data_IF_010104960954
#
_entry.id   IF_010104960954
#
_cell.length_a   1.000
_cell.length_b   1.000
_cell.length_c   1.000
_cell.angle_alpha   90.00
_cell.angle_beta   90.00
_cell.angle_gamma   90.00
#
_symmetry.space_group_name_H-M   'P 1'
#
loop_
_entity.id
_entity.type
_entity.pdbx_description
1 polymer ?
#
# COMPACT_ATOMS: atom_id res chain seq x y z
N UNK A 1 10.49 23.08 19.52
CA UNK A 1 11.23 23.49 18.04
C UNK A 1 9.71 23.60 17.08
N UNK A 2 10.50 24.87 16.59
CA UNK A 2 8.87 25.71 15.32
C UNK A 2 9.55 24.51 14.16
N UNK A 3 8.59 24.14 13.93
CA UNK A 3 7.84 23.42 12.49
C UNK A 3 7.59 24.18 11.28
N UNK A 4 8.67 24.35 10.25
CA UNK A 4 8.55 25.16 9.07
C UNK A 4 7.15 24.46 8.28
N UNK A 5 6.18 25.53 8.52
CA UNK A 5 5.29 24.30 6.89
C UNK A 5 5.59 25.36 5.85
N UNK A 6 5.94 24.54 4.92
CA UNK A 6 6.48 24.88 3.40
C UNK A 6 5.00 24.59 2.81
N UNK A 7 4.37 25.99 2.32
CA UNK A 7 3.20 26.02 1.17
C UNK A 7 3.86 25.66 0.22
N UNK A 8 3.18 24.28 -0.59
CA UNK A 8 3.02 23.82 -1.56
C UNK A 8 2.06 24.07 -2.77
N UNK A 9 2.30 25.22 -3.66
CA UNK A 9 1.17 25.97 -4.59
C UNK A 9 0.67 24.60 -5.72
N UNK A 10 -0.38 24.39 -5.73
CA UNK A 10 -0.69 24.04 -5.89
C UNK A 10 -2.26 22.90 -5.76
N UNK A 11 -3.17 21.92 -6.30
CA UNK A 11 -4.28 21.89 -6.36
C UNK A 11 -4.10 20.01 -5.60
N UNK A 12 -5.24 19.67 -4.76
CA UNK A 12 -4.89 18.41 -4.25
C UNK A 12 -5.50 17.58 -5.42
N UNK A 13 -4.93 16.49 -5.89
CA UNK A 13 -5.11 15.31 -6.75
C UNK A 13 -6.61 15.15 -7.55
N UNK A 14 -7.32 14.82 -5.90
CA UNK A 14 -8.67 14.48 -6.08
C UNK A 14 -9.85 15.65 -6.65
N UNK A 15 -9.37 17.08 -6.68
CA UNK A 15 -9.94 18.44 -7.04
C UNK A 15 -9.13 18.59 -8.59
N UNK A 16 -8.18 18.31 -8.90
CA UNK A 16 -7.20 18.32 -10.09
C UNK A 16 -7.88 17.43 -10.89
N UNK A 17 -8.45 15.94 -10.83
CA UNK A 17 -9.49 15.02 -11.51
C UNK A 17 -10.54 15.72 -11.90
N UNK A 18 -10.83 16.96 -11.06
CA UNK A 18 -12.42 17.34 -11.57
C UNK A 18 -12.62 18.21 -12.32
N UNK A 19 -11.46 18.70 -12.93
CA UNK A 19 -11.04 19.78 -14.23
C UNK A 19 -10.03 18.84 -15.44
N UNK A 20 -9.42 18.00 -15.00
CA UNK A 20 -8.77 17.10 -16.13
C UNK A 20 -8.63 15.75 -15.59
N UNK A 21 -9.07 14.43 -16.09
CA UNK A 21 -9.27 13.31 -15.72
C UNK A 21 -8.93 12.32 -17.17
N UNK A 22 -8.32 13.67 -17.79
CA UNK A 22 -8.06 12.66 -19.13
C UNK A 22 -7.10 11.30 -18.97
N UNK A 23 -7.06 10.50 -19.68
CA UNK A 23 -5.96 8.98 -19.82
C UNK A 23 -4.66 9.52 -19.47
N UNK A 24 -4.14 10.37 -20.80
CA UNK A 24 -2.93 11.27 -20.88
C UNK A 24 -2.35 11.65 -19.36
N UNK A 25 -2.84 12.45 -19.07
CA UNK A 25 -2.97 13.21 -17.35
C UNK A 25 -2.39 11.90 -16.59
N UNK A 26 -3.87 11.03 -16.18
CA UNK A 26 -3.50 10.35 -15.31
C UNK A 26 -2.48 9.01 -15.42
N UNK A 27 -2.19 9.06 -17.01
CA UNK A 27 -0.72 8.02 -16.94
C UNK A 27 0.65 8.61 -16.42
N UNK A 28 0.39 9.56 -16.74
CA UNK A 28 1.59 10.90 -16.63
C UNK A 28 2.19 11.23 -14.78
N UNK A 29 0.63 11.33 -14.22
CA UNK A 29 0.64 11.51 -12.93
C UNK A 29 1.53 9.92 -12.48
N UNK A 30 0.42 8.89 -12.62
CA UNK A 30 0.92 7.50 -12.09
C UNK A 30 2.33 7.40 -12.54
N UNK A 31 3.22 7.84 -13.63
CA UNK A 31 4.52 7.45 -13.53
C UNK A 31 5.24 8.38 -12.60
N UNK A 32 5.47 9.50 -12.93
CA UNK A 32 5.71 10.48 -11.48
C UNK A 32 5.57 10.22 -10.18
N UNK A 33 4.58 9.96 -9.91
CA UNK A 33 4.42 9.48 -8.69
C UNK A 33 5.47 7.90 -8.13
N UNK A 34 5.29 7.08 -9.57
CA UNK A 34 6.09 5.99 -8.97
C UNK A 34 7.67 6.23 -9.27
N UNK A 35 8.31 7.49 -9.86
CA UNK A 35 9.70 7.81 -9.80
C UNK A 35 9.57 8.19 -8.51
N UNK A 36 8.79 9.31 -7.72
CA UNK A 36 8.62 9.57 -6.71
C UNK A 36 8.81 8.65 -5.27
N UNK A 37 7.76 7.51 -5.23
CA UNK A 37 8.19 6.37 -4.21
C UNK A 37 9.23 5.55 -4.64
N UNK A 38 10.35 5.23 -5.96
CA UNK A 38 11.26 4.74 -6.05
C UNK A 38 12.08 5.49 -4.55
N UNK A 39 12.22 7.25 -5.18
CA UNK A 39 13.25 8.11 -4.29
C UNK A 39 12.93 7.88 -3.11
N UNK A 40 11.80 7.82 -2.68
CA UNK A 40 11.76 7.33 -0.78
C UNK A 40 12.24 6.38 -0.01
N UNK A 41 12.12 5.31 -1.19
CA UNK A 41 12.36 3.98 -1.14
C UNK A 41 13.94 3.57 -1.10
N UNK A 42 14.77 4.28 -1.75
CA UNK A 42 16.08 4.64 -2.18
C UNK A 42 16.74 5.34 -0.51
N UNK A 43 15.71 6.27 -0.08
CA UNK A 43 16.55 7.08 1.26
C UNK A 43 15.70 6.15 2.27
N UNK A 44 15.35 5.00 2.35
CA UNK A 44 14.54 3.61 3.14
C UNK A 44 13.43 4.20 4.03
N UNK A 45 12.32 5.01 3.17
CA UNK A 45 11.33 5.95 3.84
C UNK A 45 10.15 4.89 2.99
N UNK A 46 9.09 5.08 3.85
CA UNK A 46 8.16 4.38 3.46
C UNK A 46 6.84 5.15 3.86
N UNK A 47 6.23 6.06 2.79
CA UNK A 47 5.29 6.90 2.86
C UNK A 47 3.99 6.62 3.82
N UNK A 48 3.63 5.20 3.55
CA UNK A 48 2.35 4.64 3.68
C UNK A 48 1.03 4.36 4.33
N UNK A 49 0.94 5.90 3.91
CA UNK A 49 -0.42 6.62 3.36
C UNK A 49 -1.09 7.30 1.96
N UNK A 50 -0.40 6.62 0.83
CA UNK A 50 -0.78 7.54 -0.34
C UNK A 50 -1.93 7.31 -0.94
N UNK A 51 -2.52 8.03 -1.27
CA UNK A 51 -4.02 8.83 -1.39
C UNK A 51 -3.90 10.03 -1.91
N UNK A 52 -5.38 10.34 -2.81
CA UNK A 52 -5.58 11.30 -3.92
C UNK A 52 -5.67 12.56 -2.85
N UNK A 53 -5.67 12.22 -1.64
CA UNK A 53 -5.88 13.37 -0.54
C UNK A 53 -4.19 14.50 -0.47
N UNK A 54 -3.33 13.42 0.00
CA UNK A 54 -2.31 13.50 0.54
C UNK A 54 -1.08 13.65 -0.86
N UNK A 55 -1.59 13.98 -2.31
CA UNK A 55 -1.14 14.41 -2.98
C UNK A 55 -1.69 15.67 -4.03
N UNK A 56 -0.46 16.65 -3.78
CA UNK A 56 -0.65 17.84 -4.46
C UNK A 56 -0.49 18.32 -5.57
N UNK A 57 -0.67 18.58 -6.99
CA UNK A 57 -0.85 18.60 -8.68
C UNK A 57 -0.12 19.96 -8.69
N UNK A 58 1.34 20.16 -9.06
CA UNK A 58 1.47 21.72 -9.87
C UNK A 58 0.61 21.67 -11.19
N UNK A 59 0.05 22.43 -10.95
CA UNK A 59 -0.89 22.67 -12.56
C UNK A 59 -0.33 23.00 -13.14
N UNK A 60 0.71 23.98 -13.02
CA UNK A 60 1.53 24.42 -14.95
C UNK A 60 2.44 23.18 -15.32
N UNK A 61 3.02 22.27 -14.41
CA UNK A 61 3.93 20.75 -14.98
C UNK A 61 3.27 19.81 -14.69
N UNK A 62 1.97 19.13 -14.07
CA UNK A 62 1.58 18.13 -14.01
C UNK A 62 2.44 17.49 -13.10
N UNK A 63 3.40 18.16 -12.01
CA UNK A 63 4.21 17.45 -11.29
C UNK A 63 3.17 17.21 -9.75
N UNK A 64 3.49 16.05 -9.39
CA UNK A 64 3.06 15.54 -8.13
C UNK A 64 3.79 15.98 -6.97
N UNK A 65 3.16 16.12 -6.24
CA UNK A 65 4.00 16.17 -4.70
C UNK A 65 3.73 15.55 -3.55
N UNK A 66 4.12 14.58 -3.21
CA UNK A 66 3.51 14.20 -2.08
C UNK A 66 3.70 14.80 -0.78
N UNK A 67 2.56 14.70 0.01
CA UNK A 67 2.22 15.47 1.87
C UNK A 67 2.10 14.62 2.37
N UNK A 68 1.63 15.07 3.59
CA UNK A 68 1.55 14.51 4.96
C UNK A 68 2.25 12.91 5.28
N UNK A 69 3.34 13.32 5.45
CA UNK A 69 4.47 12.52 6.52
C UNK A 69 3.99 12.03 8.24
N UNK A 70 3.17 12.39 8.30
CA UNK A 70 2.62 12.01 9.71
C UNK A 70 2.36 10.83 10.14
N UNK A 71 2.66 9.80 9.17
CA UNK A 71 2.05 8.28 9.51
C UNK A 71 3.45 7.67 8.60
N UNK A 72 4.84 7.76 8.22
CA UNK A 72 5.75 7.33 7.57
C UNK A 72 6.40 7.02 8.61
N UNK A 73 7.08 5.73 7.79
CA UNK A 73 7.71 4.73 8.57
C UNK A 73 9.39 4.44 7.47
N UNK A 74 10.29 4.41 8.77
CA UNK A 74 11.44 3.20 8.22
C UNK A 74 11.98 2.49 8.32
N UNK A 75 11.23 1.46 7.70
CA UNK A 75 11.22 -0.20 8.35
C UNK A 75 12.61 -0.85 8.78
N UNK A 76 13.41 -0.24 7.81
CA UNK A 76 14.70 -0.45 8.56
C UNK A 76 15.16 -0.49 9.69
N UNK A 77 14.61 0.73 10.38
CA UNK A 77 14.90 0.96 12.22
C UNK A 77 13.82 0.52 13.17
N UNK A 78 13.22 0.14 12.50
CA UNK A 78 11.76 -1.14 13.07
C UNK A 78 12.74 -2.29 14.14
N UNK A 79 12.97 -2.26 15.30
CA UNK A 79 14.04 -3.55 15.99
C UNK A 79 13.02 -4.14 16.80
N UNK A 80 12.60 -3.27 17.83
CA UNK A 80 12.02 -3.22 18.82
C UNK A 80 10.44 -3.52 19.04
N UNK A 81 9.89 -4.60 19.80
CA UNK A 81 8.55 -4.56 20.20
C UNK A 81 7.64 -3.26 19.99
N UNK A 82 8.10 -2.29 20.65
CA UNK A 82 7.78 -0.84 20.81
C UNK A 82 7.49 -0.15 19.71
N UNK A 83 8.43 -0.38 18.55
CA UNK A 83 8.74 0.53 17.39
C UNK A 83 7.86 0.13 16.24
N UNK A 84 7.79 -1.47 16.36
CA UNK A 84 6.35 -2.36 15.97
C UNK A 84 5.47 -1.26 16.20
N UNK A 85 4.90 -1.97 17.65
CA UNK A 85 3.20 -1.05 17.96
C UNK A 85 3.42 0.08 17.29
N UNK A 86 4.25 1.13 17.70
CA UNK A 86 4.16 2.62 17.17
C UNK A 86 3.92 2.59 15.39
N UNK A 87 4.66 1.67 14.65
CA UNK A 87 4.55 1.72 13.38
C UNK A 87 3.41 1.27 13.03
N UNK A 88 3.08 0.10 13.24
CA UNK A 88 2.18 -0.90 12.92
C UNK A 88 0.39 -0.66 14.07
N UNK A 89 0.21 0.26 14.56
CA UNK A 89 -0.68 0.76 15.48
C UNK A 89 -2.41 0.18 15.03
N UNK A 90 -2.12 0.58 13.91
CA UNK A 90 -3.12 0.34 12.81
C UNK A 90 -3.80 -0.93 12.30
N UNK A 91 -4.83 -1.82 12.61
CA UNK A 91 -5.36 -2.46 12.34
C UNK A 91 -6.55 -2.41 11.14
N UNK A 92 -6.88 -2.59 9.96
CA UNK A 92 -7.79 -2.64 9.01
C UNK A 92 -7.67 -3.37 8.06
N UNK A 93 -8.37 -4.57 7.93
CA UNK A 93 -8.53 -5.58 7.09
C UNK A 93 -8.79 -4.87 5.91
N UNK A 94 -10.06 -4.13 5.68
CA UNK A 94 -10.68 -3.80 4.63
C UNK A 94 -10.10 -2.04 4.49
N UNK A 95 -8.93 -1.89 5.08
CA UNK A 95 -8.29 -0.72 4.27
C UNK A 95 -7.26 -0.88 3.16
N UNK A 96 -8.03 -0.75 1.90
CA UNK A 96 -7.63 -1.30 0.54
C UNK A 96 -6.08 -0.44 0.11
N UNK A 97 -5.92 0.55 0.56
CA UNK A 97 -4.87 1.45 0.13
C UNK A 97 -3.44 0.51 0.42
N UNK A 98 -3.71 -0.31 1.69
CA UNK A 98 -2.55 -0.78 1.72
C UNK A 98 -2.53 -2.60 1.50
N UNK A 99 -1.44 -3.07 1.15
CA UNK A 99 -1.09 -4.72 0.49
C UNK A 99 -1.59 -5.42 1.63
N UNK A 100 -1.67 -6.67 1.43
CA UNK A 100 -2.08 -7.78 2.66
C UNK A 100 -1.11 -7.60 3.40
N UNK A 101 0.02 -7.07 2.93
CA UNK A 101 1.41 -7.70 4.06
C UNK A 101 1.32 -6.87 4.65
N UNK A 102 0.90 -5.46 5.13
CA UNK A 102 0.94 -4.56 5.96
C UNK A 102 -0.27 -4.67 7.24
N UNK A 103 -1.26 -5.44 6.58
CA UNK A 103 -2.14 -5.48 7.11
C UNK A 103 -2.25 -7.15 8.09
N UNK A 104 -1.39 -8.34 7.93
CA UNK A 104 -0.76 -9.38 8.43
C UNK A 104 0.60 -8.76 9.47
N UNK A 105 1.17 -7.73 8.73
CA UNK A 105 1.84 -6.90 10.00
C UNK A 105 0.86 -6.55 11.23
N UNK A 106 0.67 -5.59 10.67
CA UNK A 106 -0.50 -4.56 11.87
C UNK A 106 -1.25 -6.26 12.50
N UNK A 107 -1.82 -7.42 12.08
CA UNK A 107 -2.29 -8.35 12.83
C UNK A 107 -1.59 -8.98 14.02
N UNK A 108 -0.37 -9.27 13.64
CA UNK A 108 0.29 -10.00 14.42
C UNK A 108 0.94 -9.07 15.29
N UNK A 109 1.64 -7.76 15.04
CA UNK A 109 1.37 -7.16 15.99
C UNK A 109 1.05 -6.13 17.07
N UNK A 110 -0.82 -6.40 16.47
CA UNK A 110 -1.40 -6.11 17.90
C UNK A 110 -1.79 -7.02 18.56
N UNK A 111 -1.47 -8.98 18.03
CA UNK A 111 -2.08 -9.85 18.70
C UNK A 111 -0.99 -10.03 19.51
N UNK A 112 0.23 -10.39 19.13
CA UNK A 112 1.19 -10.96 20.36
C UNK A 112 2.23 -9.74 20.14
N UNK A 113 2.83 -10.05 21.29
CA UNK A 113 4.46 -9.53 21.79
C UNK A 113 5.54 -9.98 21.28
N UNK A 114 6.08 -9.40 20.21
CA UNK A 114 7.39 -10.19 18.76
C UNK A 114 8.25 -10.19 19.93
N UNK A 115 8.67 -10.01 21.24
CA UNK A 115 9.39 -10.08 21.85
C UNK A 115 10.09 -11.39 22.49
N UNK A 116 8.72 -11.96 22.85
CA UNK A 116 8.27 -13.69 23.16
C UNK A 116 8.80 -14.46 22.18
N UNK A 117 8.26 -13.69 20.88
CA UNK A 117 8.25 -14.58 19.63
C UNK A 117 7.66 -15.89 19.57
N UNK A 118 5.96 -15.77 19.66
CA UNK A 118 5.12 -16.71 20.07
C UNK A 118 4.92 -17.29 18.25
N UNK A 119 4.85 -18.59 17.92
CA UNK A 119 4.61 -19.48 16.95
C UNK A 119 2.90 -19.35 16.06
N UNK A 120 3.43 -19.40 15.05
CA UNK A 120 2.27 -18.95 14.20
C UNK A 120 1.18 -20.42 14.46
N UNK A 121 0.04 -20.15 14.88
CA UNK A 121 -0.78 -21.19 15.08
C UNK A 121 -2.04 -21.28 13.94
N UNK A 122 -2.99 -22.47 13.58
CA UNK A 122 -3.89 -22.55 13.17
C UNK A 122 -4.49 -21.32 12.96
N UNK A 123 -4.96 -21.07 14.25
CA UNK A 123 -5.64 -19.95 14.06
C UNK A 123 -5.33 -18.49 14.04
N UNK A 124 -4.11 -18.33 13.84
CA UNK A 124 -3.80 -17.27 12.53
C UNK A 124 -3.43 -17.31 11.24
N UNK A 125 -3.27 -18.51 10.89
CA UNK A 125 -3.64 -18.95 9.43
C UNK A 125 -4.92 -18.48 8.97
N UNK A 126 -6.08 -18.82 9.72
CA UNK A 126 -7.72 -18.91 9.25
C UNK A 126 -7.62 -17.49 9.31
N UNK A 127 -7.06 -16.56 10.38
CA UNK A 127 -7.56 -15.37 10.21
C UNK A 127 -6.86 -14.82 8.94
N UNK A 128 -5.49 -14.64 8.31
CA UNK A 128 -4.61 -14.56 7.10
C UNK A 128 -5.47 -14.69 6.18
N UNK A 129 -6.16 -15.88 6.15
CA UNK A 129 -7.22 -16.68 5.16
C UNK A 129 -8.28 -15.10 4.92
N UNK A 130 -9.12 -14.62 6.30
CA UNK A 130 -10.33 -14.26 6.14
C UNK A 130 -9.25 -12.65 5.41
N UNK A 131 -8.36 -12.41 6.37
CA UNK A 131 -7.70 -10.82 5.42
C UNK A 131 -7.88 -11.12 4.01
N UNK A 132 -7.33 -11.93 3.56
CA UNK A 132 -7.35 -12.46 2.11
C UNK A 132 -8.14 -12.53 1.48
N UNK A 133 -9.57 -12.99 2.01
CA UNK A 133 -10.52 -12.64 1.44
C UNK A 133 -11.10 -11.59 0.97
N UNK A 134 -11.09 -10.56 2.54
CA UNK A 134 -11.93 -9.58 1.93
C UNK A 134 -11.21 -9.37 1.00
N UNK A 135 -9.24 -8.60 1.06
CA UNK A 135 -8.78 -8.10 0.01
C UNK A 135 -8.91 -8.71 -1.30
N UNK A 136 -9.13 -9.90 -1.50
CA UNK A 136 -9.42 -10.05 -3.33
C UNK A 136 -10.92 -9.89 -3.75
N UNK A 137 -11.85 -9.49 -2.61
CA UNK A 137 -13.42 -9.25 -2.73
C UNK A 137 -13.39 -7.57 -3.40
N UNK A 138 -12.56 -6.85 -2.43
CA UNK A 138 -12.32 -5.29 -3.07
C UNK A 138 -11.69 -5.47 -4.46
N UNK A 139 -10.63 -6.27 -4.66
CA UNK A 139 -9.69 -6.01 -6.16
C UNK A 139 -10.54 -6.39 -6.69
N UNK A 140 -11.98 -7.60 -6.85
CA UNK A 140 -12.16 -8.54 -7.77
C UNK A 140 -13.45 -7.30 -8.36
N UNK A 141 -13.91 -6.67 -7.39
CA UNK A 141 -14.93 -4.77 -7.70
C UNK A 141 -14.55 -4.42 -8.36
N UNK A 142 -12.70 -3.62 -7.93
CA UNK A 142 -12.45 -2.79 -8.35
C UNK A 142 -11.63 -3.57 -10.05
N UNK A 143 -11.59 -4.53 -9.91
CA UNK A 143 -10.99 -5.08 -11.24
C UNK A 143 -12.32 -5.31 -12.41
N UNK A 144 -13.58 -5.69 -11.32
CA UNK A 144 -14.58 -6.20 -12.67
C UNK A 144 -14.24 -7.95 -12.95
N UNK A 145 -13.58 -8.32 -12.20
CA UNK A 145 -12.84 -9.73 -13.04
C UNK A 145 -13.04 -11.10 -11.39
N UNK A 146 -12.68 -11.76 -11.80
CA UNK A 146 -12.90 -12.66 -10.31
C UNK A 146 -11.00 -12.96 -10.68
N UNK A 147 -10.50 -13.26 -9.46
CA UNK A 147 -9.00 -13.52 -9.22
C UNK A 147 -8.62 -14.57 -8.02
N UNK A 148 -9.05 -16.10 -8.88
CA UNK A 148 -9.33 -16.89 -8.10
C UNK A 148 -7.75 -17.01 -8.02
N UNK A 149 -6.90 -17.16 -9.28
CA UNK A 149 -5.71 -17.86 -8.92
C UNK A 149 -4.73 -16.45 -8.46
N UNK A 150 -4.55 -15.28 -7.99
CA UNK A 150 -3.85 -14.68 -7.06
C UNK A 150 -4.30 -14.79 -5.73
N UNK A 151 -5.75 -15.00 -5.37
CA UNK A 151 -6.61 -15.60 -3.92
C UNK A 151 -5.54 -17.05 -3.23
N UNK A 152 -5.76 -17.83 -4.48
CA UNK A 152 -5.28 -19.16 -4.43
C UNK A 152 -3.80 -18.98 -3.44
N UNK A 153 -3.09 -18.11 -4.81
CA UNK A 153 -1.19 -18.41 -4.21
C UNK A 153 -1.48 -17.85 -3.20
N UNK A 154 -1.77 -16.57 -2.60
CA UNK A 154 -1.70 -15.82 -1.28
C UNK A 154 -2.18 -17.06 -0.16
N UNK A 155 -3.11 -17.70 -0.30
CA UNK A 155 -3.87 -18.61 0.62
C UNK A 155 -2.50 -19.75 0.82
N UNK A 156 -1.84 -20.23 -0.17
CA UNK A 156 -1.15 -21.17 -0.60
C UNK A 156 0.09 -20.34 0.83
N UNK A 157 0.87 -19.25 0.55
CA UNK A 157 1.51 -18.50 1.20
C UNK A 157 1.70 -18.42 2.57
N UNK A 158 0.01 -18.25 2.90
CA UNK A 158 0.18 -18.31 4.28
C UNK A 158 -0.09 -19.54 5.35
N UNK A 159 -0.21 -20.60 4.38
CA UNK A 159 0.18 -21.66 5.01
C UNK A 159 1.07 -22.44 5.38
N UNK A 160 2.07 -21.59 4.35
CA UNK A 160 3.71 -21.89 5.18
C UNK A 160 4.13 -21.10 6.04
N UNK A 161 3.73 -20.37 7.01
CA UNK A 161 3.74 -19.71 8.42
C UNK A 161 3.15 -20.40 9.19
N UNK A 162 2.58 -21.38 9.16
CA UNK A 162 2.80 -22.27 10.30
C UNK A 162 3.30 -22.77 10.96
N UNK A 163 3.69 -22.64 12.37
CA UNK A 163 4.55 -23.20 12.71
C UNK A 163 5.92 -22.41 13.16
N UNK A 164 6.04 -20.77 11.99
CA UNK A 164 6.98 -20.36 11.64
C UNK A 164 6.85 -19.03 13.13
N UNK A 165 7.92 -18.67 13.55
CA UNK A 165 7.78 -17.26 14.38
C UNK A 165 7.30 -16.53 14.16
N UNK A 166 6.32 -15.88 15.11
CA UNK A 166 5.59 -14.97 14.58
C UNK A 166 6.57 -13.28 13.90
N UNK A 167 7.95 -13.04 14.51
CA UNK A 167 8.42 -12.09 14.34
C UNK A 167 9.19 -12.47 12.83
N UNK A 168 9.86 -14.10 12.66
CA UNK A 168 10.48 -14.09 11.38
C UNK A 168 9.26 -14.13 10.28
N UNK A 169 7.96 -14.05 10.38
CA UNK A 169 6.57 -13.71 9.15
C UNK A 169 6.57 -11.90 9.23
N UNK A 170 6.58 -11.55 10.38
CA UNK A 170 7.00 -9.83 10.05
C UNK A 170 8.33 -9.48 9.91
N UNK A 171 9.01 -9.59 10.13
CA UNK A 171 9.90 -9.50 9.41
C UNK A 171 10.56 -9.73 7.86
N UNK A 172 9.71 -10.94 7.71
CA UNK A 172 9.48 -11.33 6.26
C UNK A 172 9.42 -10.46 5.59
N UNK A 173 7.34 -10.56 5.71
CA UNK A 173 6.92 -9.00 4.72
C UNK A 173 7.15 -7.90 5.32
N UNK A 174 7.94 -7.32 6.14
CA UNK A 174 8.34 -5.63 6.39
C UNK A 174 9.41 -5.94 5.44
N UNK A 175 10.19 -6.75 5.11
CA UNK A 175 11.84 -6.59 3.88
C UNK A 175 10.56 -6.19 2.91
N UNK A 176 9.62 -6.83 2.12
CA UNK A 176 8.90 -6.49 1.11
C UNK A 176 8.35 -4.49 0.83
N UNK A 177 8.59 -4.13 1.88
CA UNK A 177 8.17 -2.12 2.28
C UNK A 177 8.69 -1.45 1.09
N UNK A 178 9.13 -2.18 -0.06
CA UNK A 178 9.54 -1.18 -1.46
C UNK A 178 8.30 -1.71 -2.52
N UNK A 179 7.55 -2.45 -2.14
CA UNK A 179 6.00 -2.74 -3.19
C UNK A 179 5.48 -1.88 -2.27
N UNK A 180 5.16 -1.60 -1.15
CA UNK A 180 3.84 -0.88 0.01
C UNK A 180 3.09 0.34 -0.97
N UNK A 181 4.01 1.22 -1.64
CA UNK A 181 4.10 2.65 -1.86
C UNK A 181 3.09 3.07 -3.04
N UNK A 182 4.31 1.45 -4.04
CA UNK A 182 4.04 1.47 -5.63
C UNK A 182 2.32 0.78 -5.53
N UNK A 183 2.09 -0.01 -4.56
CA UNK A 183 0.82 -0.79 -4.49
C UNK A 183 -0.32 0.45 -4.76
N UNK A 184 -0.46 1.42 -3.10
CA UNK A 184 -1.12 2.22 -3.10
C UNK A 184 -1.28 3.14 -4.13
N UNK A 185 -0.91 3.53 -4.61
CA UNK A 185 -0.30 4.15 -6.08
C UNK A 185 -1.33 3.56 -7.03
N UNK A 186 -0.64 2.33 -7.21
CA UNK A 186 -1.17 1.44 -8.14
C UNK A 186 -2.85 1.53 -8.05
N UNK A 187 -3.31 1.26 -7.03
CA UNK A 187 -4.54 1.03 -6.46
C UNK A 187 -5.24 2.81 -6.49
N UNK A 188 -4.73 3.54 -6.04
CA UNK A 188 -5.33 5.08 -6.51
C UNK A 188 -5.55 5.04 -7.98
N UNK A 189 -4.44 4.04 -8.49
CA UNK A 189 -5.05 5.11 -9.99
C UNK A 189 -6.22 4.07 -10.77
N UNK A 190 -6.28 2.50 -10.23
CA UNK A 190 -7.21 1.63 -10.90
C UNK A 190 -8.30 2.29 -10.04
N UNK A 191 -8.88 3.04 -9.27
CA UNK A 191 -9.80 3.78 -8.57
C UNK A 191 -10.02 4.83 -9.39
N UNK A 192 -9.23 5.59 -9.89
CA UNK A 192 -9.29 7.12 -10.55
C UNK A 192 -9.90 6.62 -11.97
N UNK A 193 -9.21 5.47 -12.42
CA UNK A 193 -9.98 4.06 -13.84
C UNK A 193 -11.34 4.44 -13.96
N UNK A 194 -11.49 3.74 -12.54
CA UNK A 194 -13.01 3.04 -12.04
C UNK A 194 -13.89 4.17 -12.35
N UNK A 195 -13.43 5.42 -11.60
CA UNK A 195 -14.35 6.61 -10.99
C UNK A 195 -14.97 7.25 -12.35
N UNK A 196 -14.02 7.40 -13.61
CA UNK A 196 -13.86 7.94 -14.33
C UNK A 196 -13.81 7.36 -15.93
N UNK A 197 -14.45 6.61 -15.70
CA UNK A 197 -14.02 5.37 -16.89
C UNK A 197 -13.15 5.48 -18.49
N UNK A 198 -11.72 5.57 -17.41
CA UNK A 198 -10.82 5.70 -18.17
C UNK A 198 -10.09 4.29 -18.71
N UNK A 199 -9.79 4.09 -19.83
CA UNK A 199 -9.31 2.80 -20.50
C UNK A 199 -7.96 2.97 -20.37
N UNK A 200 -7.18 2.27 -19.74
CA UNK A 200 -5.40 2.36 -20.07
C UNK A 200 -4.86 1.70 -20.85
N UNK A 201 -3.95 1.98 -21.51
CA UNK A 201 -3.08 1.70 -22.97
C UNK A 201 -3.24 0.09 -21.89
N UNK A 202 -2.88 -1.20 -22.84
CA UNK A 202 -2.45 -2.02 -22.42
C UNK A 202 -1.28 -2.37 -21.45
N UNK A 203 -0.08 -2.02 -21.77
CA UNK A 203 0.89 -2.08 -21.11
C UNK A 203 0.93 -1.18 -20.04
N UNK A 204 0.03 -0.33 -19.82
CA UNK A 204 0.42 0.58 -18.66
C UNK A 204 -1.26 0.09 -17.88
N UNK A 205 -2.06 -0.73 -18.64
CA UNK A 205 -2.97 -1.85 -17.42
C UNK A 205 -2.43 -2.84 -16.41
N UNK A 206 -1.42 -3.73 -17.63
CA UNK A 206 -0.64 -4.51 -16.73
C UNK A 206 0.78 -4.03 -15.96
N UNK A 207 0.73 -3.35 -16.06
CA UNK A 207 2.24 -2.38 -15.04
C UNK A 207 1.29 -1.99 -13.47
N UNK A 208 0.02 -1.31 -13.77
CA UNK A 208 -0.52 -1.29 -12.60
C UNK A 208 -1.33 -2.91 -12.01
N UNK A 209 -1.47 -3.51 -12.98
CA UNK A 209 -2.09 -5.11 -12.34
C UNK A 209 -0.40 -5.75 -11.72
N UNK A 210 0.18 -5.44 -11.95
CA UNK A 210 1.41 -5.97 -11.71
C UNK A 210 2.24 -5.32 -9.95
N UNK A 211 1.56 -4.25 -9.71
CA UNK A 211 2.16 -3.77 -8.72
C UNK A 211 0.85 -4.12 -7.58
N UNK A 212 0.16 -4.21 -7.67
CA UNK A 212 -0.98 -5.44 -7.11
C UNK A 212 -1.26 -6.31 -7.05
N UNK A 213 -1.12 -7.47 -7.90
CA UNK A 213 -1.63 -8.51 -7.79
C UNK A 213 0.46 -9.34 -7.81
N UNK A 214 1.13 -8.64 -7.25
CA UNK A 214 2.37 -9.25 -6.95
C UNK A 214 2.81 -10.22 -6.16
#
# INVERSE_FOLDING_TARGET
>A
MSTKTIYVPGTSYSKYLEKDHSTAIVVEIYKKLLVAMKKLFQQGICHYDIKTSNVIIKSTTNQPIVIDFGITIVPNEIKTDRQYKDAFYVYSADYYPWPIDVIIISYFVQKYNLTINPKVAETDVDEMKKIIDIKVMELEILYSKPLDKYKERRMTEVRQYLGMSCKEVVDGLKRQYEHWDKYSVAIMTQQIAQKYDIIFPQKIQKQIESQILY
#
